data_IF_107906923470
#
_entry.id   IF_107906923470
#
_cell.length_a   1.000
_cell.length_b   1.000
_cell.length_c   1.000
_cell.angle_alpha   90.00
_cell.angle_beta   90.00
_cell.angle_gamma   90.00
#
_symmetry.space_group_name_H-M   'P 1'
#
loop_
_entity.id
_entity.type
_entity.pdbx_description
1 polymer ?
#
# COMPACT_ATOMS: atom_id res chain seq x y z
N UNK A 1 -9.77 -34.35 -7.93
CA UNK A 1 -8.90 -32.91 -7.64
C UNK A 1 -9.40 -32.27 -6.67
N UNK A 2 -8.99 -32.02 -5.71
CA UNK A 2 -9.36 -31.28 -4.78
C UNK A 2 -8.85 -29.88 -5.31
N UNK A 3 -10.16 -28.45 -5.32
CA UNK A 3 -9.89 -27.37 -5.44
C UNK A 3 -10.26 -26.25 -3.99
N UNK A 4 -9.19 -25.81 -3.93
CA UNK A 4 -9.03 -24.63 -2.74
C UNK A 4 -9.34 -23.21 -2.88
N UNK A 5 -10.40 -23.24 -2.31
CA UNK A 5 -10.98 -21.49 -2.38
C UNK A 5 -9.54 -20.53 -1.77
N UNK A 6 -9.49 -19.55 -2.52
CA UNK A 6 -8.42 -18.13 -1.50
C UNK A 6 -9.73 -17.44 -0.64
N UNK A 7 -9.61 -17.15 0.09
CA UNK A 7 -10.61 -16.20 0.89
C UNK A 7 -10.01 -14.73 0.06
N UNK A 8 -11.40 -14.56 0.08
CA UNK A 8 -11.47 -13.03 -0.56
C UNK A 8 -11.18 -12.22 -0.10
N UNK A 9 -10.58 -10.29 -0.31
CA UNK A 9 -10.67 -9.19 0.49
C UNK A 9 -11.95 -8.98 1.09
N UNK A 10 -11.41 -8.15 2.31
CA UNK A 10 -12.70 -7.21 2.96
C UNK A 10 -13.34 -6.68 2.18
N UNK A 11 -14.75 -6.50 1.91
CA UNK A 11 -15.35 -5.46 1.32
C UNK A 11 -16.35 -4.66 2.18
N UNK A 12 -16.27 -5.13 3.24
CA UNK A 12 -17.18 -4.23 4.49
C UNK A 12 -16.90 -3.11 4.82
N UNK A 13 -17.16 -2.30 5.20
CA UNK A 13 -16.36 -1.29 5.90
C UNK A 13 -17.25 0.24 6.44
N UNK A 14 -17.04 0.10 7.77
CA UNK A 14 -18.17 1.04 8.30
C UNK A 14 -18.31 2.35 8.16
N UNK A 15 -16.81 2.57 7.40
CA UNK A 15 -16.49 3.95 7.27
C UNK A 15 -15.60 4.32 6.26
N UNK A 16 -14.98 5.00 5.41
CA UNK A 16 -14.05 5.42 4.66
C UNK A 16 -12.57 5.50 5.52
N UNK A 17 -12.71 6.11 7.06
CA UNK A 17 -11.99 5.56 8.44
C UNK A 17 -11.22 4.06 8.38
N UNK A 18 -12.25 3.62 8.20
CA UNK A 18 -11.91 2.10 8.57
C UNK A 18 -11.49 1.27 7.55
N UNK A 19 -11.87 1.79 6.18
CA UNK A 19 -11.10 0.90 4.98
C UNK A 19 -9.27 1.47 5.06
N UNK A 20 -9.22 2.92 5.62
CA UNK A 20 -7.99 3.09 5.32
C UNK A 20 -6.92 2.51 6.01
N UNK A 21 -7.70 2.89 7.47
CA UNK A 21 -6.72 2.22 8.65
C UNK A 21 -6.23 0.30 8.41
N UNK A 22 -7.42 -0.26 8.26
CA UNK A 22 -7.40 -1.23 7.32
C UNK A 22 -6.41 -1.85 6.17
N UNK A 23 -6.38 -0.85 5.15
CA UNK A 23 -5.28 -1.25 4.42
C UNK A 23 -3.97 -0.16 5.15
N UNK A 24 -3.57 0.67 5.77
CA UNK A 24 -2.27 0.34 6.53
C UNK A 24 -2.03 -0.44 7.31
N UNK A 25 -2.65 -1.55 7.61
CA UNK A 25 -2.46 -2.19 8.25
C UNK A 25 -1.90 -3.67 7.31
N UNK A 26 -2.73 -3.75 6.22
CA UNK A 26 -2.32 -4.46 5.05
C UNK A 26 -0.98 -3.85 4.19
N UNK A 27 -0.64 -2.70 4.22
CA UNK A 27 0.41 -2.11 3.35
C UNK A 27 2.03 -2.86 4.29
N UNK A 28 1.74 -2.39 6.01
CA UNK A 28 2.43 -3.20 6.58
C UNK A 28 2.66 -4.48 6.70
N UNK A 29 2.00 -5.20 6.77
CA UNK A 29 1.94 -6.60 6.47
C UNK A 29 2.46 -6.89 5.25
N UNK A 30 2.37 -6.21 3.76
CA UNK A 30 3.34 -6.13 3.22
C UNK A 30 4.84 -5.71 3.01
N UNK A 31 4.95 -4.99 3.75
CA UNK A 31 6.47 -4.15 4.09
C UNK A 31 7.27 -5.49 4.95
N UNK A 32 6.59 -6.02 5.67
CA UNK A 32 7.44 -7.06 6.46
C UNK A 32 7.40 -8.32 5.66
N UNK A 33 6.98 -8.30 4.86
CA UNK A 33 7.13 -9.93 3.32
C UNK A 33 8.13 -9.90 2.50
N UNK A 34 8.03 -8.64 2.05
CA UNK A 34 9.30 -7.53 1.19
C UNK A 34 10.33 -7.57 2.19
N UNK A 35 10.40 -7.23 3.23
CA UNK A 35 11.52 -7.33 3.83
C UNK A 35 12.37 -9.04 4.54
N UNK A 36 11.39 -9.97 4.54
CA UNK A 36 11.53 -11.20 4.44
C UNK A 36 12.31 -11.28 2.97
N UNK A 37 12.07 -11.28 2.31
CA UNK A 37 12.12 -11.52 1.00
C UNK A 37 13.26 -10.75 0.83
N UNK A 38 13.28 -9.77 0.59
CA UNK A 38 14.87 -9.19 1.02
C UNK A 38 16.03 -9.96 1.92
N UNK A 39 15.81 -10.21 2.88
CA UNK A 39 16.76 -11.23 3.74
C UNK A 39 17.82 -12.56 2.87
N UNK A 40 16.00 -13.22 2.25
CA UNK A 40 16.54 -14.45 1.07
C UNK A 40 16.98 -13.94 0.36
N UNK A 41 16.97 -13.02 -0.58
CA UNK A 41 18.41 -12.68 -1.09
C UNK A 41 19.45 -12.21 -1.14
N UNK A 42 19.63 -11.89 0.21
CA UNK A 42 21.20 -11.93 0.23
C UNK A 42 21.62 -12.96 0.39
N UNK A 43 20.98 -13.85 1.47
CA UNK A 43 21.51 -15.39 1.72
C UNK A 43 21.34 -15.86 0.76
N UNK A 44 21.05 -16.23 -0.53
CA UNK A 44 20.64 -16.94 -1.84
C UNK A 44 21.77 -15.81 -2.72
N UNK A 45 22.44 -14.89 -2.32
CA UNK A 45 23.59 -14.05 -3.50
C UNK A 45 22.55 -13.98 -4.40
N UNK A 46 21.73 -13.65 -4.63
CA UNK A 46 20.38 -13.40 -5.63
C UNK A 46 20.28 -11.95 -6.08
N UNK A 47 21.46 -11.27 -7.06
CA UNK A 47 21.54 -9.81 -6.30
C UNK A 47 20.51 -9.15 -7.63
N UNK A 48 20.00 -9.73 -8.94
CA UNK A 48 18.77 -8.90 -9.31
C UNK A 48 17.61 -9.09 -8.62
N UNK A 49 17.28 -9.53 -7.96
CA UNK A 49 16.03 -9.79 -6.74
C UNK A 49 16.52 -8.59 -6.36
N UNK A 50 17.48 -8.72 -5.23
CA UNK A 50 17.95 -7.26 -4.69
C UNK A 50 17.86 -6.32 -4.64
N UNK A 51 18.01 -5.79 -6.22
CA UNK A 51 17.59 -4.76 -6.99
C UNK A 51 15.79 -4.41 -7.56
N UNK A 52 15.53 -5.12 -7.45
CA UNK A 52 14.12 -5.08 -7.91
C UNK A 52 13.25 -5.36 -6.65
N UNK A 53 13.72 -5.82 -5.51
CA UNK A 53 13.08 -5.61 -4.27
C UNK A 53 13.49 -4.11 -3.68
N UNK A 54 14.11 -3.55 -3.84
CA UNK A 54 14.85 -2.18 -3.32
C UNK A 54 13.65 -1.30 -3.52
N UNK A 55 13.01 -1.49 -5.05
CA UNK A 55 12.44 -0.48 -5.53
C UNK A 55 10.92 -0.41 -4.60
N UNK A 56 10.35 -2.22 -4.05
CA UNK A 56 9.63 -2.06 -3.83
C UNK A 56 9.97 -1.89 -2.13
N UNK A 57 10.78 -1.74 -1.66
CA UNK A 57 10.92 -1.09 -0.09
C UNK A 57 10.56 0.32 -0.14
N UNK A 58 11.05 1.18 -1.50
CA UNK A 58 11.10 2.74 -1.40
C UNK A 58 9.74 3.00 -1.29
N UNK A 59 8.73 2.19 -2.11
CA UNK A 59 7.53 2.61 -2.30
C UNK A 59 6.51 1.87 -1.13
N UNK A 60 7.31 1.18 -0.44
CA UNK A 60 6.30 0.85 0.87
C UNK A 60 6.32 1.89 1.65
N UNK A 61 7.72 2.69 1.82
CA UNK A 61 8.23 3.42 2.99
C UNK A 61 7.09 4.69 2.39
N UNK A 62 6.62 5.19 1.33
CA UNK A 62 5.70 5.93 0.52
C UNK A 62 4.47 5.53 0.68
N UNK A 63 3.94 4.32 0.45
CA UNK A 63 2.60 4.20 0.28
C UNK A 63 2.12 3.90 2.43
N UNK A 64 3.56 3.53 3.20
CA UNK A 64 3.25 3.63 4.34
C UNK A 64 2.39 5.20 4.91
N UNK A 65 3.47 6.03 4.61
CA UNK A 65 3.30 7.72 4.83
C UNK A 65 2.00 7.88 4.37
N UNK A 66 1.53 7.61 2.59
CA UNK A 66 0.07 7.94 2.03
C UNK A 66 -0.71 7.74 3.45
N UNK A 67 -0.80 6.44 3.50
CA UNK A 67 -2.29 5.74 4.48
C UNK A 67 -2.02 6.63 5.29
N UNK A 68 -1.35 6.89 6.22
CA UNK A 68 -1.16 7.67 7.54
C UNK A 68 -1.26 9.17 7.67
N UNK A 69 -1.39 9.53 6.08
CA UNK A 69 -1.28 10.77 5.87
C UNK A 69 -3.13 10.97 5.74
N UNK A 70 -3.43 10.45 4.53
CA UNK A 70 -4.26 10.10 5.24
C UNK A 70 -5.70 10.33 5.69
N UNK A 71 -5.19 8.63 6.54
CA UNK A 71 -5.74 8.65 8.26
C UNK A 71 -6.13 10.07 8.65
N UNK A 72 -4.98 10.43 8.83
CA UNK A 72 -5.03 11.82 9.70
C UNK A 72 -5.89 13.05 9.04
N UNK A 73 -5.95 12.93 7.53
CA UNK A 73 -7.10 13.84 6.65
C UNK A 73 -8.61 13.51 7.41
N UNK A 74 -8.65 12.26 7.30
CA UNK A 74 -10.06 11.67 7.53
C UNK A 74 -10.65 11.92 8.68
N UNK A 75 -9.72 11.80 10.04
CA UNK A 75 -10.13 12.05 11.00
C UNK A 75 -10.41 13.51 11.66
N UNK A 76 -9.68 14.80 10.77
CA UNK A 76 -9.96 15.78 10.63
C UNK A 76 -11.17 16.57 9.94
N UNK A 77 -11.35 15.52 9.52
CA UNK A 77 -12.86 15.88 8.13
C UNK A 77 -14.49 15.09 8.76
N UNK A 78 -13.79 14.26 9.92
CA UNK A 78 -15.15 13.57 10.37
C UNK A 78 -16.38 13.93 10.87
N UNK A 79 -17.40 13.64 10.33
CA UNK A 79 -18.58 14.56 10.12
C UNK A 79 -18.92 15.42 8.89
N UNK A 80 -17.67 15.99 8.27
CA UNK A 80 -17.87 17.22 7.54
C UNK A 80 -18.00 16.44 5.94
N UNK A 81 -19.06 16.63 4.99
CA UNK A 81 -19.38 16.36 3.90
C UNK A 81 -18.36 17.14 2.94
N UNK A 82 -18.47 18.24 3.20
CA UNK A 82 -17.43 19.47 2.05
C UNK A 82 -16.14 18.95 2.57
N UNK A 83 -15.51 18.30 3.53
CA UNK A 83 -14.08 17.72 3.64
C UNK A 83 -13.76 16.90 3.22
N UNK A 84 -14.71 15.73 3.71
CA UNK A 84 -14.87 14.52 2.69
C UNK A 84 -14.95 14.60 0.85
N UNK A 85 -15.83 15.47 0.60
CA UNK A 85 -15.58 15.48 -1.14
C UNK A 85 -14.55 15.49 -1.02
N UNK A 86 -13.36 16.99 -1.16
CA UNK A 86 -12.47 17.81 -1.10
C UNK A 86 -11.31 16.89 -1.29
N UNK A 87 -11.09 15.81 -0.07
CA UNK A 87 -10.34 14.41 0.02
C UNK A 87 -10.26 13.70 -1.27
N UNK A 88 -11.92 13.32 -1.48
CA UNK A 88 -11.78 12.30 -2.20
C UNK A 88 -11.51 13.22 -3.79
N UNK A 89 -11.44 14.69 -3.90
CA UNK A 89 -11.06 14.51 -5.48
C UNK A 89 -9.45 14.76 -5.41
N UNK A 90 -9.00 14.93 -4.17
CA UNK A 90 -7.45 14.71 -4.37
C UNK A 90 -6.71 13.69 -4.00
N UNK A 91 -7.84 12.75 -3.71
CA UNK A 91 -7.10 11.09 -4.05
C UNK A 91 -7.18 10.45 -5.35
N UNK A 92 -8.65 11.44 -6.18
CA UNK A 92 -9.05 10.94 -7.02
C UNK A 92 -7.45 11.16 -8.55
N UNK A 93 -6.40 12.20 -7.86
CA UNK A 93 -5.92 12.55 -9.08
C UNK A 93 -4.34 11.57 -8.69
N UNK A 94 -4.65 10.66 -8.28
CA UNK A 94 -2.84 10.03 -7.78
C UNK A 94 -2.83 9.19 -9.11
N UNK A 95 -1.36 8.98 -9.43
CA UNK A 95 -1.05 8.45 -10.58
C UNK A 95 0.02 7.50 -9.95
N UNK A 96 -0.51 6.26 -10.19
CA UNK A 96 0.95 5.05 -10.32
C UNK A 96 2.06 5.20 -11.29
N UNK A 97 2.97 4.72 -10.92
CA UNK A 97 4.49 5.09 -11.76
C UNK A 97 5.15 3.66 -11.56
N UNK A 98 4.86 2.34 -12.79
CA UNK A 98 5.55 1.56 -12.54
C UNK A 98 7.09 1.37 -12.94
N UNK A 99 7.78 0.60 -11.81
CA UNK A 99 9.13 0.49 -12.02
C UNK A 99 9.66 0.08 -13.77
N UNK A 100 8.81 -0.27 -14.20
CA UNK A 100 9.71 -0.28 -15.71
C UNK A 100 10.01 0.86 -16.45
N UNK A 101 8.40 1.95 -16.18
CA UNK A 101 8.70 3.23 -16.59
C UNK A 101 9.50 4.23 -15.95
N UNK A 102 9.43 3.95 -14.57
CA UNK A 102 10.59 4.62 -13.97
C UNK A 102 12.08 4.63 -14.40
N UNK A 103 12.48 2.95 -14.48
CA UNK A 103 14.02 2.91 -15.16
C UNK A 103 13.92 3.19 -16.26
N UNK A 104 13.11 3.87 -17.07
CA UNK A 104 13.40 3.68 -18.41
C UNK A 104 13.35 5.63 -18.72
N UNK A 105 13.41 6.12 -17.39
CA UNK A 105 13.17 7.63 -17.78
C UNK A 105 15.05 8.26 -18.18
#
# INVERSE_FOLDING_TARGET
MLFRSVEGPKNDFASPLEAFQFGLQHERFVTERIGKLMDLTREEGHHAAQIMLQWFVTEQVEEEANFTLIIRKLKRVEGDGRGLLLLDQELAQRVFVPPVAAAGA
#
